data_IF_883432548518
#
_entry.id   IF_883432548518
#
_cell.length_a   1.000
_cell.length_b   1.000
_cell.length_c   1.000
_cell.angle_alpha   90.00
_cell.angle_beta   90.00
_cell.angle_gamma   90.00
#
_symmetry.space_group_name_H-M   'P 1'
#
loop_
_entity.id
_entity.type
_entity.pdbx_description
1 polymer ?
#
# COMPACT_ATOMS: atom_id res chain seq x y z
N UNK A 1 -0.81 20.45 18.39
CA UNK A 1 -1.09 19.44 17.90
C UNK A 1 0.67 18.94 16.86
N UNK A 2 0.97 18.67 17.35
CA UNK A 2 2.92 18.70 16.78
C UNK A 2 3.19 17.59 15.92
N UNK A 3 4.11 18.07 15.16
CA UNK A 3 4.07 17.08 13.56
C UNK A 3 5.04 16.94 13.92
N UNK A 4 4.93 15.55 14.31
CA UNK A 4 6.48 14.37 14.44
C UNK A 4 6.99 14.63 13.06
N UNK A 5 8.11 15.43 13.05
CA UNK A 5 8.96 15.02 11.61
C UNK A 5 9.73 14.16 11.34
N UNK A 6 9.14 13.12 11.01
CA UNK A 6 9.66 12.12 10.06
C UNK A 6 11.50 12.16 9.77
N UNK A 7 12.28 12.38 10.94
CA UNK A 7 13.60 12.22 10.45
C UNK A 7 14.23 12.03 9.46
N UNK A 8 14.66 12.66 7.91
CA UNK A 8 15.29 11.63 7.03
C UNK A 8 16.74 11.54 7.43
N UNK A 9 16.59 10.03 7.62
CA UNK A 9 17.27 8.88 7.55
C UNK A 9 18.14 8.58 6.20
N UNK A 10 19.20 9.31 5.76
CA UNK A 10 20.32 9.10 4.68
C UNK A 10 19.88 7.26 4.32
N UNK A 11 19.86 6.62 3.13
CA UNK A 11 20.37 5.50 3.19
C UNK A 11 21.96 5.21 2.95
N UNK A 12 22.27 4.52 3.23
CA UNK A 12 23.47 3.84 3.38
C UNK A 12 23.86 3.02 2.20
N UNK A 13 25.12 3.42 1.54
CA UNK A 13 25.22 2.08 0.35
C UNK A 13 25.05 0.58 1.00
N UNK A 14 24.62 0.33 0.13
CA UNK A 14 23.88 -1.25 0.84
C UNK A 14 22.69 -1.32 1.67
N UNK A 15 21.67 -0.63 1.75
CA UNK A 15 20.47 -0.20 2.50
C UNK A 15 19.53 -1.11 1.20
N UNK A 16 18.78 -2.23 1.41
CA UNK A 16 17.61 -2.80 0.57
C UNK A 16 16.49 -1.37 0.10
N UNK A 17 16.60 -0.89 -0.88
CA UNK A 17 15.53 0.45 -1.15
C UNK A 17 14.17 -0.91 -1.46
N UNK A 18 13.52 -1.22 -0.72
CA UNK A 18 12.14 -2.06 -1.89
C UNK A 18 11.67 -1.25 -2.83
N UNK A 19 11.05 -2.35 -3.54
CA UNK A 19 10.51 -1.73 -4.81
C UNK A 19 9.48 -0.53 -4.43
N UNK A 20 8.40 -1.13 -3.68
CA UNK A 20 7.27 0.21 -3.35
C UNK A 20 7.47 1.28 -2.97
N UNK A 21 8.86 1.45 -2.27
CA UNK A 21 9.31 2.73 -1.56
C UNK A 21 9.32 3.55 -2.65
N UNK A 22 8.78 5.09 -2.24
CA UNK A 22 8.45 6.50 -3.59
C UNK A 22 9.71 6.76 -3.27
N UNK A 23 10.61 7.48 -4.02
CA UNK A 23 11.41 8.29 -4.74
C UNK A 23 10.79 9.71 -4.96
N UNK A 24 12.18 10.68 -3.99
CA UNK A 24 11.85 11.88 -4.05
C UNK A 24 11.59 12.66 -5.15
N UNK A 25 11.80 12.20 -6.38
CA UNK A 25 11.92 12.86 -8.03
C UNK A 25 10.75 12.22 -8.23
N UNK A 26 9.80 11.46 -7.53
CA UNK A 26 8.61 10.98 -8.02
C UNK A 26 7.52 12.33 -7.38
N UNK A 27 7.80 13.13 -6.51
CA UNK A 27 7.05 14.29 -6.15
C UNK A 27 6.25 14.95 -7.26
N UNK A 28 5.05 15.30 -7.67
CA UNK A 28 4.68 15.78 -8.41
C UNK A 28 3.39 16.62 -7.89
N UNK A 29 2.91 18.17 -8.64
CA UNK A 29 1.59 18.75 -8.08
C UNK A 29 0.42 17.73 -8.34
N UNK A 30 -0.40 17.20 -7.48
CA UNK A 30 -1.50 16.29 -7.96
C UNK A 30 -2.43 17.33 -8.94
N UNK A 31 -2.77 16.60 -9.48
CA UNK A 31 -3.93 16.99 -10.28
C UNK A 31 -5.21 17.49 -9.79
N UNK A 32 -5.39 18.63 -10.00
CA UNK A 32 -6.63 19.01 -9.39
C UNK A 32 -8.17 17.95 -9.06
N UNK A 33 -8.15 18.09 -7.87
CA UNK A 33 -9.51 17.27 -7.67
C UNK A 33 -11.05 18.17 -7.69
N UNK A 34 -11.71 17.77 -8.12
CA UNK A 34 -12.99 18.18 -7.95
C UNK A 34 -13.95 17.09 -8.05
N UNK A 35 -15.60 17.76 -7.37
CA UNK A 35 -16.68 17.14 -7.74
C UNK A 35 -16.99 17.03 -8.92
N UNK A 36 -18.28 15.38 -9.05
CA UNK A 36 -18.49 15.77 -10.15
C UNK A 36 -19.76 14.60 -10.30
N UNK A 37 -20.54 15.49 -9.36
CA UNK A 37 -22.29 14.41 -8.97
C UNK A 37 -21.65 13.87 -7.43
N UNK A 38 -21.94 12.71 -7.15
CA UNK A 38 -22.18 11.76 -6.10
C UNK A 38 -20.33 11.30 -5.99
N UNK A 39 -19.49 11.77 -6.92
CA UNK A 39 -18.03 11.67 -6.72
C UNK A 39 -17.28 12.47 -7.36
N UNK A 40 -15.70 12.30 -7.00
CA UNK A 40 -14.51 13.09 -6.98
C UNK A 40 -14.09 12.29 -8.40
N UNK A 41 -13.26 13.16 -9.25
CA UNK A 41 -12.46 13.38 -10.44
C UNK A 41 -11.48 13.98 -10.71
N UNK A 42 -10.51 13.98 -11.06
CA UNK A 42 -9.55 15.13 -11.66
C UNK A 42 -10.18 15.99 -12.32
N UNK A 43 -9.84 17.48 -12.75
CA UNK A 43 -10.45 17.73 -13.63
C UNK A 43 -9.44 17.63 -15.27
N UNK A 44 -8.14 17.41 -15.05
CA UNK A 44 -7.87 16.87 -16.54
C UNK A 44 -7.94 14.71 -16.52
N UNK A 45 -9.32 14.74 -15.77
CA UNK A 45 -9.25 12.96 -15.83
C UNK A 45 -9.26 12.49 -16.87
N UNK A 46 -8.21 11.40 -17.17
CA UNK A 46 -8.52 10.46 -18.08
C UNK A 46 -8.52 8.89 -18.03
N UNK A 47 -9.24 8.24 -18.87
CA UNK A 47 -9.72 6.83 -18.55
C UNK A 47 -8.84 5.97 -17.39
N UNK A 48 -7.73 5.71 -17.41
CA UNK A 48 -6.75 5.45 -17.12
C UNK A 48 -6.68 5.51 -15.61
N UNK A 49 -6.65 6.36 -15.20
CA UNK A 49 -6.67 7.28 -13.57
C UNK A 49 -7.97 6.48 -13.13
N UNK A 50 -8.77 6.21 -13.40
CA UNK A 50 -9.26 4.35 -12.74
C UNK A 50 -9.17 3.14 -13.02
N UNK A 51 -9.32 2.36 -11.72
CA UNK A 51 -9.96 1.26 -11.80
C UNK A 51 -10.99 0.30 -12.40
N UNK A 52 -11.33 -0.94 -12.54
CA UNK A 52 -12.14 -1.63 -13.02
C UNK A 52 -13.04 -1.23 -12.49
N UNK A 53 -13.16 -1.06 -11.36
CA UNK A 53 -14.67 -0.75 -10.08
C UNK A 53 -14.88 0.55 -10.12
N UNK A 54 -14.28 1.49 -11.04
CA UNK A 54 -14.20 3.23 -11.08
C UNK A 54 -13.53 3.89 -10.34
N UNK A 55 -12.43 3.39 -9.08
CA UNK A 55 -11.86 4.18 -8.24
C UNK A 55 -10.96 5.08 -8.91
N UNK A 56 -10.86 6.16 -8.81
CA UNK A 56 -10.16 6.94 -8.25
C UNK A 56 -8.57 6.75 -8.10
N UNK A 57 -7.43 7.02 -8.68
CA UNK A 57 -6.00 6.13 -8.45
C UNK A 57 -5.49 7.36 -8.38
N UNK A 58 -4.22 7.43 -7.20
CA UNK A 58 -3.57 8.77 -7.44
C UNK A 58 -2.34 8.51 -8.52
N UNK A 59 -2.41 9.77 -9.28
CA UNK A 59 -1.61 9.91 -10.01
C UNK A 59 0.22 10.13 -9.24
N UNK A 60 1.18 9.74 -9.82
CA UNK A 60 2.18 9.58 -9.12
C UNK A 60 3.24 9.36 -10.73
N UNK A 61 4.35 10.40 -10.80
CA UNK A 61 5.05 9.54 -11.54
C UNK A 61 5.87 8.43 -11.07
N UNK A 62 6.80 7.56 -12.16
CA UNK A 62 7.93 6.99 -11.81
C UNK A 62 8.64 6.69 -12.31
N UNK A 63 9.72 6.77 -11.23
CA UNK A 63 11.72 7.30 -11.47
C UNK A 63 12.19 6.58 -10.60
N UNK A 64 11.91 5.47 -10.29
CA UNK A 64 12.82 4.40 -9.28
C UNK A 64 14.14 4.71 -9.52
N UNK A 65 14.84 5.02 -8.63
CA UNK A 65 16.12 5.26 -8.16
C UNK A 65 17.08 6.37 -8.91
N UNK A 66 16.18 7.32 -8.86
CA UNK A 66 16.62 8.99 -8.97
C UNK A 66 15.61 9.51 -8.20
N UNK A 67 16.88 10.39 -7.53
CA UNK A 67 16.08 10.92 -6.02
C UNK A 67 17.22 10.28 -4.87
N UNK A 68 15.82 10.38 -3.62
CA UNK A 68 16.56 9.69 -2.37
C UNK A 68 15.38 8.70 -2.21
N UNK A 69 15.51 7.78 -1.54
CA UNK A 69 14.12 6.91 -1.37
C UNK A 69 13.82 7.38 -0.28
N UNK A 70 12.26 7.25 -0.42
CA UNK A 70 11.31 7.93 0.98
C UNK A 70 10.92 6.34 1.90
N UNK A 71 11.83 5.90 2.81
CA UNK A 71 11.20 4.94 3.57
C UNK A 71 10.13 5.38 4.46
N UNK A 72 9.22 4.74 4.61
CA UNK A 72 7.63 4.89 4.80
C UNK A 72 6.80 4.90 4.09
N UNK A 73 6.94 5.94 2.69
CA UNK A 73 6.32 6.56 1.66
C UNK A 73 6.18 5.19 0.84
N UNK A 74 5.02 4.93 0.56
CA UNK A 74 4.68 3.93 -0.75
C UNK A 74 4.17 4.79 -1.87
N UNK A 75 4.62 3.92 -3.08
CA UNK A 75 4.63 4.44 -4.47
C UNK A 75 3.20 3.82 -4.83
N UNK A 76 2.13 4.75 -5.16
CA UNK A 76 0.80 3.58 -5.41
C UNK A 76 0.65 3.20 -6.75
N UNK A 77 1.35 2.98 -7.50
CA UNK A 77 0.56 2.18 -8.88
C UNK A 77 1.95 1.09 -8.11
N UNK A 78 3.06 1.08 -7.74
CA UNK A 78 3.95 -0.13 -7.60
C UNK A 78 3.58 -0.84 -6.30
N UNK A 79 2.89 -0.16 -5.87
CA UNK A 79 2.07 -1.18 -5.10
C UNK A 79 1.12 -1.74 -5.21
N UNK A 80 0.30 -1.22 -6.04
CA UNK A 80 -0.91 -1.91 -6.71
C UNK A 80 -0.61 -3.03 -7.49
N UNK A 81 0.41 -2.62 -8.21
CA UNK A 81 0.98 -3.43 -9.09
C UNK A 81 1.53 -5.16 -8.67
N UNK A 82 2.06 -4.55 -7.21
CA UNK A 82 2.81 -5.68 -6.31
C UNK A 82 1.49 -6.58 -5.89
N UNK A 83 0.64 -5.73 -5.30
CA UNK A 83 -0.78 -6.61 -4.63
C UNK A 83 -1.29 -7.21 -5.55
N UNK A 84 -1.82 -6.78 -7.08
CA UNK A 84 -2.23 -7.79 -8.14
C UNK A 84 -2.03 -8.52 -8.57
N UNK A 85 -0.75 -8.83 -8.46
CA UNK A 85 0.33 -9.51 -9.33
C UNK A 85 1.30 -10.58 -8.61
N UNK A 86 0.73 -10.21 -7.28
CA UNK A 86 1.43 -10.77 -5.74
C UNK A 86 2.79 -11.35 -6.39
N UNK A 87 3.69 -9.84 -6.72
CA UNK A 87 5.07 -9.28 -6.57
C UNK A 87 5.67 -9.20 -5.12
N UNK A 88 7.07 -9.33 -4.81
CA UNK A 88 7.57 -9.35 -3.45
C UNK A 88 7.66 -7.54 -3.74
N UNK A 89 7.11 -7.31 -2.18
CA UNK A 89 7.15 -5.84 -2.29
C UNK A 89 8.48 -5.45 -2.35
N UNK A 90 9.36 -6.00 -1.80
CA UNK A 90 10.58 -5.61 -2.04
C UNK A 90 11.84 -5.36 -3.47
N UNK A 91 11.17 -6.69 -4.27
CA UNK A 91 12.40 -6.81 -5.34
C UNK A 91 11.42 -7.13 -6.82
N UNK A 92 10.21 -7.06 -6.54
CA UNK A 92 9.32 -6.83 -7.52
C UNK A 92 9.22 -8.33 -8.67
N UNK A 93 9.63 -9.53 -8.04
CA UNK A 93 10.27 -10.64 -8.72
C UNK A 93 9.20 -10.90 -8.23
N UNK A 94 7.93 -12.50 -8.41
CA UNK A 94 7.14 -13.39 -7.60
C UNK A 94 7.69 -13.48 -6.35
N UNK A 95 6.30 -13.18 -5.44
CA UNK A 95 6.33 -13.53 -4.05
C UNK A 95 6.57 -15.08 -3.86
N UNK A 96 7.13 -15.79 -2.97
CA UNK A 96 7.05 -16.86 -2.29
C UNK A 96 6.06 -17.47 -2.07
N UNK A 97 5.76 -19.16 -2.82
CA UNK A 97 4.72 -19.56 -3.33
C UNK A 97 5.19 -20.72 -2.80
N UNK A 98 4.51 -21.44 -1.96
CA UNK A 98 4.83 -23.42 -1.73
C UNK A 98 3.11 -23.55 -0.98
N UNK A 99 3.14 -25.09 -0.93
CA UNK A 99 1.57 -25.87 -0.70
C UNK A 99 0.52 -25.07 0.23
N UNK A 100 1.09 -23.98 1.35
CA UNK A 100 0.54 -23.52 2.28
C UNK A 100 0.00 -22.09 1.94
N UNK A 101 0.98 -21.95 0.96
CA UNK A 101 0.29 -20.53 0.18
C UNK A 101 1.80 -19.31 0.05
N UNK A 102 1.31 -18.35 0.38
CA UNK A 102 2.18 -17.00 -0.60
C UNK A 102 2.19 -16.40 0.68
N UNK A 103 3.81 -16.18 0.62
CA UNK A 103 4.07 -15.49 2.12
C UNK A 103 4.05 -14.17 2.00
N UNK A 104 3.63 -13.50 3.43
CA UNK A 104 3.11 -12.43 3.48
C UNK A 104 3.72 -11.70 5.39
N UNK A 105 4.09 -10.41 5.65
CA UNK A 105 4.75 -10.24 6.07
C UNK A 105 3.63 -9.38 6.80
N UNK A 106 3.05 -9.62 7.89
CA UNK A 106 2.45 -8.31 8.70
C UNK A 106 2.87 -7.62 9.93
N UNK A 107 2.42 -6.53 10.23
CA UNK A 107 3.59 -5.73 10.99
C UNK A 107 2.23 -4.97 12.28
N UNK A 108 0.52 -5.51 12.08
CA UNK A 108 -0.13 -4.98 12.90
C UNK A 108 -0.11 -6.08 14.13
N UNK A 109 -0.16 -5.83 15.12
CA UNK A 109 0.20 -6.10 16.52
C UNK A 109 0.57 -7.53 16.72
N UNK A 110 1.76 -7.92 17.08
CA UNK A 110 2.32 -8.71 16.84
C UNK A 110 2.56 -9.83 17.89
N UNK A 111 1.84 -9.21 19.41
CA UNK A 111 1.95 -9.89 20.08
C UNK A 111 0.39 -10.84 20.09
N UNK A 112 -0.41 -10.64 19.53
CA UNK A 112 -1.89 -11.68 19.21
C UNK A 112 -2.02 -11.89 18.37
N UNK A 113 -1.72 -12.40 17.20
CA UNK A 113 -1.88 -13.10 16.09
C UNK A 113 -3.51 -13.73 16.13
N UNK A 114 -3.68 -14.68 17.02
CA UNK A 114 -4.66 -15.65 16.74
C UNK A 114 -5.93 -14.25 17.82
N UNK A 115 -6.03 -13.29 18.19
CA UNK A 115 -6.88 -12.17 18.34
C UNK A 115 -7.74 -11.35 16.74
N UNK A 116 -6.43 -11.94 15.87
CA UNK A 116 -6.82 -11.10 14.91
C UNK A 116 -8.18 -11.15 14.01
N UNK A 117 -8.46 -10.60 13.13
CA UNK A 117 -9.69 -10.49 12.65
C UNK A 117 -9.61 -11.63 11.39
N UNK A 118 -10.63 -12.41 11.09
CA UNK A 118 -11.05 -13.23 9.89
C UNK A 118 -11.97 -12.74 9.48
N UNK A 119 -12.09 -12.35 7.90
CA UNK A 119 -10.68 -12.42 7.42
C UNK A 119 -9.53 -11.46 8.00
N UNK A 120 -8.06 -11.17 7.69
CA UNK A 120 -7.16 -9.93 7.15
C UNK A 120 -7.24 -9.57 6.40
N UNK A 121 -7.05 -8.12 6.38
CA UNK A 121 -6.77 -6.93 5.75
C UNK A 121 -5.61 -6.30 5.84
N UNK A 122 -4.90 -6.29 4.77
CA UNK A 122 -3.48 -5.39 4.51
C UNK A 122 -3.59 -4.99 3.77
N UNK A 123 -2.66 -3.53 3.61
CA UNK A 123 -2.00 -2.84 2.05
C UNK A 123 -0.55 -3.00 2.01
N UNK A 124 -0.21 -4.70 2.70
CA UNK A 124 1.28 -4.62 2.86
C UNK A 124 1.40 -5.43 1.51
N UNK A 125 2.15 -5.73 0.65
CA UNK A 125 1.65 -6.81 -0.40
C UNK A 125 3.16 -8.45 0.04
N UNK A 126 2.74 -9.33 -0.56
CA UNK A 126 3.76 -10.02 0.13
C UNK A 126 4.93 -9.76 -0.75
N UNK A 127 5.78 -10.95 0.01
CA UNK A 127 7.35 -11.11 0.02
C UNK A 127 7.81 -12.26 -0.41
N UNK A 128 8.86 -12.60 -1.10
CA UNK A 128 10.13 -13.48 -0.97
C UNK A 128 11.13 -13.67 -0.21
N UNK A 129 10.85 -15.45 -0.21
CA UNK A 129 11.77 -15.75 1.16
C UNK A 129 12.88 -15.35 1.22
N UNK A 130 13.77 -14.88 -0.20
CA UNK A 130 14.93 -14.01 0.10
C UNK A 130 15.02 -12.35 0.93
N UNK A 131 14.05 -12.13 0.39
CA UNK A 131 13.71 -10.36 0.68
C UNK A 131 12.72 -10.47 2.27
N UNK A 132 12.51 -11.63 2.35
CA UNK A 132 11.70 -11.79 4.15
C UNK A 132 12.92 -11.80 4.93
N UNK A 133 13.57 -12.54 4.68
CA UNK A 133 14.93 -12.84 5.76
C UNK A 133 15.69 -11.70 5.65
N UNK A 134 16.10 -11.22 4.64
CA UNK A 134 17.24 -9.78 4.54
C UNK A 134 16.24 -8.67 5.11
N UNK A 135 15.24 -8.35 5.09
CA UNK A 135 14.06 -7.30 5.36
C UNK A 135 14.64 -7.59 7.23
N UNK A 136 14.38 -8.40 7.54
CA UNK A 136 14.29 -8.79 9.03
C UNK A 136 15.68 -8.61 9.55
N UNK A 137 16.52 -8.91 8.90
CA UNK A 137 17.92 -8.19 9.31
C UNK A 137 18.42 -6.69 9.53
N UNK A 138 18.00 -5.69 8.19
CA UNK A 138 18.13 -4.57 7.90
C UNK A 138 17.12 -3.99 8.02
N UNK A 139 15.97 -4.14 8.50
CA UNK A 139 14.53 -3.28 8.93
C UNK A 139 14.27 -3.22 10.30
N UNK A 140 14.82 -1.89 11.39
CA UNK A 140 14.74 -1.65 12.53
C UNK A 140 13.57 -2.20 13.14
N UNK A 141 11.83 -1.75 11.96
CA UNK A 141 10.84 -1.97 12.48
C UNK A 141 10.34 -3.48 12.32
N UNK A 142 10.79 -4.28 11.44
CA UNK A 142 10.08 -5.40 11.24
C UNK A 142 10.75 -6.41 12.18
N UNK A 143 11.75 -5.84 12.67
CA UNK A 143 12.62 -6.18 14.26
C UNK A 143 11.92 -6.08 15.29
N UNK A 144 11.52 -5.40 15.43
CA UNK A 144 10.72 -4.47 16.45
C UNK A 144 9.31 -5.67 16.15
N UNK A 145 8.55 -6.08 15.07
CA UNK A 145 7.71 -7.19 15.76
C UNK A 145 6.91 -7.24 14.20
N UNK A 146 6.63 -8.54 13.60
CA UNK A 146 6.56 -9.05 12.54
C UNK A 146 5.94 -10.30 12.94
N UNK A 147 4.74 -10.92 12.14
CA UNK A 147 4.46 -12.25 11.87
C UNK A 147 4.30 -12.74 10.24
N UNK A 148 5.43 -13.93 9.94
CA UNK A 148 5.49 -14.49 8.82
C UNK A 148 3.99 -14.94 8.57
N UNK A 149 3.06 -14.90 7.65
CA UNK A 149 2.11 -15.63 7.66
C UNK A 149 2.13 -16.29 6.09
N UNK A 150 1.38 -17.23 5.61
CA UNK A 150 0.98 -18.23 4.61
C UNK A 150 0.00 -18.27 4.37
N UNK A 151 -0.34 -17.90 3.38
CA UNK A 151 -1.75 -17.54 2.91
C UNK A 151 -2.52 -17.91 1.59
N UNK A 152 -3.38 -18.66 1.92
CA UNK A 152 -3.85 -19.55 1.35
C UNK A 152 -4.98 -19.33 -0.02
N UNK A 153 -5.93 -18.31 0.09
CA UNK A 153 -6.15 -17.53 -0.75
C UNK A 153 -6.16 -16.24 -0.46
N UNK A 154 -6.19 -14.79 -1.48
CA UNK A 154 -6.07 -13.71 -1.31
C UNK A 154 -7.10 -13.03 -2.11
N UNK A 155 -7.98 -11.31 -2.26
CA UNK A 155 -8.38 -11.04 -3.38
C UNK A 155 -8.67 -9.81 -2.79
N UNK A 156 -8.83 -8.59 -3.38
CA UNK A 156 -8.60 -7.58 -3.51
C UNK A 156 -9.96 -6.58 -2.79
N UNK A 157 -10.21 -6.19 -1.84
CA UNK A 157 -11.53 -6.19 -1.27
C UNK A 157 -11.67 -4.46 -1.27
N UNK A 158 -10.84 -3.49 -1.20
CA UNK A 158 -11.22 -2.15 -1.26
C UNK A 158 -9.80 -1.33 -1.50
N UNK A 159 -9.75 -0.22 -1.36
CA UNK A 159 -8.37 0.82 -1.50
C UNK A 159 -8.36 1.59 -0.21
N UNK A 160 -7.18 1.93 0.28
CA UNK A 160 -6.71 2.93 1.25
C UNK A 160 -6.54 4.40 0.48
N UNK A 161 -7.17 5.31 1.19
CA UNK A 161 -6.96 6.11 0.64
C UNK A 161 -7.39 7.77 1.39
N UNK A 162 -7.46 8.93 0.84
CA UNK A 162 -8.06 10.25 0.87
C UNK A 162 -9.52 9.94 0.55
N UNK A 163 -10.35 10.16 1.80
CA UNK A 163 -11.98 10.32 1.08
C UNK A 163 -12.18 11.67 1.17
N UNK A 164 -12.83 12.28 0.08
CA UNK A 164 -13.20 13.48 -0.07
C UNK A 164 -14.61 13.65 0.50
N UNK A 165 -15.74 14.98 0.90
CA UNK A 165 -16.18 14.99 1.19
C UNK A 165 -16.53 17.04 0.30
N UNK A 166 -17.78 17.35 0.47
CA UNK A 166 -18.11 18.46 0.14
C UNK A 166 -16.97 19.64 0.74
N UNK A 167 -16.61 20.60 -0.23
CA UNK A 167 -15.82 21.35 0.19
C UNK A 167 -16.50 22.61 -0.77
N UNK A 168 -16.51 24.31 -0.43
CA UNK A 168 -16.12 25.36 -1.31
C UNK A 168 -14.86 25.75 -1.78
N UNK A 169 -14.87 26.25 -2.76
CA UNK A 169 -15.34 25.73 -4.35
C UNK A 169 -14.99 24.50 -4.38
N UNK A 170 -13.81 23.74 -3.78
CA UNK A 170 -13.66 22.47 -4.07
C UNK A 170 -13.58 21.33 -2.93
N UNK A 171 -13.78 20.14 -3.23
CA UNK A 171 -13.56 19.00 -2.55
C UNK A 171 -12.67 19.38 -1.27
N UNK A 172 -13.01 18.78 -0.32
CA UNK A 172 -11.98 18.39 0.53
C UNK A 172 -11.17 17.07 1.20
N UNK A 173 -10.45 17.01 1.89
CA UNK A 173 -10.32 15.52 2.48
C UNK A 173 -10.75 15.56 3.99
N UNK A 174 -11.80 14.60 4.12
CA UNK A 174 -12.63 14.67 5.37
C UNK A 174 -11.83 13.25 6.10
N UNK A 175 -11.08 12.46 5.73
CA UNK A 175 -10.60 11.34 5.98
C UNK A 175 -9.60 10.41 5.35
N UNK A 176 -9.12 9.91 5.67
CA UNK A 176 -8.05 9.11 5.63
C UNK A 176 -8.15 7.53 5.95
N UNK A 177 -8.63 6.91 4.87
CA UNK A 177 -9.16 5.70 5.54
C UNK A 177 -9.17 4.02 4.25
N UNK A 178 -9.51 2.75 4.81
CA UNK A 178 -9.25 2.13 3.97
C UNK A 178 -11.54 2.11 3.85
N UNK A 179 -11.57 2.12 2.61
CA UNK A 179 -13.28 1.48 2.19
C UNK A 179 -12.80 0.89 1.06
N UNK A 180 -13.86 -0.07 1.24
CA UNK A 180 -14.78 -1.69 0.80
C UNK A 180 -14.63 -1.11 -0.71
N UNK A 181 -14.73 -2.36 -1.48
CA UNK A 181 -15.60 -2.65 -3.12
C UNK A 181 -17.13 -3.08 -2.44
N UNK A 182 -17.90 -2.09 -3.28
CA UNK A 182 -18.80 -2.51 -3.07
C UNK A 182 -19.86 -0.78 -1.97
N UNK A 183 -18.88 -0.06 -1.40
CA UNK A 183 -19.23 0.81 -0.37
C UNK A 183 -19.66 2.34 -1.12
N UNK A 184 -20.66 2.63 -1.32
CA UNK A 184 -20.30 3.82 -1.75
C UNK A 184 -19.71 4.98 -1.51
N UNK A 185 -19.53 5.02 -0.67
CA UNK A 185 -18.34 6.03 -0.20
C UNK A 185 -16.71 5.96 -1.26
N UNK A 186 -16.70 4.65 -1.90
CA UNK A 186 -15.57 4.62 -3.05
C UNK A 186 -15.79 5.70 -3.83
N UNK A 187 -16.40 5.98 -4.20
CA UNK A 187 -16.65 7.33 -5.58
C UNK A 187 -16.18 8.05 -4.89
N UNK A 188 -15.63 8.36 -3.94
CA UNK A 188 -15.13 9.47 -3.34
C UNK A 188 -13.71 9.67 -3.05
N UNK A 189 -13.17 8.56 -3.38
CA UNK A 189 -11.90 8.21 -2.80
C UNK A 189 -11.08 8.32 -3.60
N UNK A 190 -9.69 9.15 -3.15
CA UNK A 190 -8.56 9.03 -3.70
C UNK A 190 -7.69 7.98 -3.34
N UNK A 191 -7.70 6.41 -4.27
CA UNK A 191 -6.83 5.51 -3.64
C UNK A 191 -5.24 5.76 -4.06
N UNK A 192 -4.75 5.45 -2.98
CA UNK A 192 -3.05 5.38 -2.67
C UNK A 192 -2.47 4.18 -2.98
N UNK A 193 -3.48 3.20 -2.26
CA UNK A 193 -3.27 1.49 -1.95
C UNK A 193 -4.14 0.48 -2.34
N UNK A 194 -4.09 -0.50 -2.99
CA UNK A 194 -4.69 -1.46 -2.38
C UNK A 194 -5.05 -2.37 -1.32
N UNK A 195 -6.16 -2.49 -1.21
CA UNK A 195 -6.01 -3.77 0.40
C UNK A 195 -6.62 -4.63 -0.35
N UNK A 196 -5.86 -6.00 0.29
CA UNK A 196 -6.18 -7.33 0.09
C UNK A 196 -6.66 -7.94 1.33
N UNK A 197 -7.70 -8.99 1.40
CA UNK A 197 -8.43 -10.05 2.76
C UNK A 197 -7.05 -11.21 2.27
N UNK A 198 -6.85 -11.43 3.24
CA UNK A 198 -5.87 -13.12 3.16
C UNK A 198 -6.92 -14.02 4.33
N UNK A 199 -7.04 -14.86 3.31
CA UNK A 199 -8.02 -16.36 3.88
C UNK A 199 -7.31 -17.33 4.39
N UNK A 200 -7.44 -18.18 4.91
CA UNK A 200 -6.60 -19.58 5.34
C UNK A 200 -5.67 -18.99 5.68
N UNK A 201 -5.25 -18.72 6.61
CA UNK A 201 -3.67 -18.41 6.68
C UNK A 201 -3.11 -18.73 8.15
N UNK A 202 -1.54 -19.60 8.23
CA UNK A 202 -0.91 -20.28 8.83
C UNK A 202 0.40 -19.33 9.45
N UNK A 203 0.79 -19.39 10.46
CA UNK A 203 1.94 -18.72 10.79
C UNK A 203 3.58 -19.55 10.05
N UNK A 204 3.79 -18.56 9.39
CA UNK A 204 5.24 -19.24 8.65
C UNK A 204 6.38 -18.82 9.70
N UNK A 205 7.49 -19.76 9.51
CA UNK A 205 9.19 -19.74 10.00
C UNK A 205 9.72 -18.84 8.56
N UNK A 206 10.68 -18.06 9.12
CA UNK A 206 11.24 -17.57 8.58
C UNK A 206 13.01 -17.62 8.38
#
# INVERSE_FOLDING_TARGET
METVKAECVEAHPGSLVPYITAWSSERAAGPLVISRGDRIGYADEHPYDRDADGVLWTRVPSSPGRGRPEFGTVHALRQRRAMRRLLCQVCARPADRDAEGVLWLITEDPAAPDSWPRPLTTTHPPVCLSCAARSLRVCPRLRAGCVALRVSACAPVGVHGALYGPGGPLPVVTEVGGVRYGDPRIRRVRAGQLVMCLEGWTRAAL
#
